data_IF_662575140627
#
_entry.id   IF_662575140627
#
_cell.length_a   1.000
_cell.length_b   1.000
_cell.length_c   1.000
_cell.angle_alpha   90.00
_cell.angle_beta   90.00
_cell.angle_gamma   90.00
#
_symmetry.space_group_name_H-M   'P 1'
#
loop_
_entity.id
_entity.type
_entity.pdbx_description
1 polymer ?
#
# COMPACT_ATOMS: atom_id res chain seq x y z
N UNK A 1 -92.01 -5.41 -28.23
CA UNK A 1 -90.61 -5.68 -29.07
C UNK A 1 -89.47 -4.90 -28.60
N UNK A 2 -88.52 -5.04 -28.29
CA UNK A 2 -87.31 -4.01 -27.67
C UNK A 2 -85.86 -5.04 -28.25
N UNK A 3 -85.42 -4.73 -29.06
CA UNK A 3 -84.03 -5.23 -29.63
C UNK A 3 -83.21 -4.96 -28.42
N UNK A 4 -82.31 -5.59 -27.94
CA UNK A 4 -81.32 -5.03 -27.00
C UNK A 4 -80.28 -5.22 -28.32
N UNK A 5 -79.58 -4.19 -28.62
CA UNK A 5 -78.58 -4.38 -29.73
C UNK A 5 -77.26 -4.00 -28.41
N UNK A 6 -76.22 -5.22 -28.22
CA UNK A 6 -75.29 -4.92 -27.45
C UNK A 6 -74.01 -4.23 -28.40
N UNK A 7 -73.03 -3.30 -27.79
CA UNK A 7 -72.30 -2.71 -28.75
C UNK A 7 -70.90 -3.22 -28.54
N UNK A 8 -70.43 -3.44 -29.94
CA UNK A 8 -69.18 -3.76 -30.69
C UNK A 8 -68.30 -3.78 -29.86
N UNK A 9 -68.12 -2.72 -28.63
CA UNK A 9 -66.84 -1.84 -28.12
C UNK A 9 -66.51 -2.40 -26.95
N UNK A 10 -67.11 -3.21 -26.49
CA UNK A 10 -66.59 -4.47 -25.14
C UNK A 10 -65.26 -5.02 -25.88
N UNK A 11 -65.27 -5.70 -26.93
CA UNK A 11 -64.54 -6.74 -27.60
C UNK A 11 -63.06 -5.66 -28.32
N UNK A 12 -63.02 -4.60 -28.48
CA UNK A 12 -61.80 -4.35 -29.07
C UNK A 12 -60.80 -3.60 -27.37
N UNK A 13 -61.93 -3.09 -26.54
CA UNK A 13 -61.06 -3.27 -25.00
C UNK A 13 -59.99 -4.28 -24.29
N UNK A 14 -60.84 -5.69 -24.98
CA UNK A 14 -60.38 -6.46 -23.59
C UNK A 14 -58.90 -6.74 -25.23
N UNK A 15 -59.00 -6.82 -25.88
CA UNK A 15 -58.02 -7.25 -27.02
C UNK A 15 -56.64 -6.01 -27.09
N UNK A 16 -56.80 -4.90 -26.79
CA UNK A 16 -55.92 -3.93 -26.89
C UNK A 16 -54.88 -4.18 -25.59
N UNK A 17 -55.88 -4.76 -24.17
CA UNK A 17 -55.24 -4.88 -22.66
C UNK A 17 -54.32 -6.04 -22.76
N UNK A 18 -54.66 -7.02 -23.56
CA UNK A 18 -53.63 -8.41 -23.73
C UNK A 18 -52.59 -7.82 -24.29
N UNK A 19 -52.35 -7.50 -25.43
CA UNK A 19 -51.36 -6.40 -25.79
C UNK A 19 -50.17 -6.23 -25.18
N UNK A 20 -50.77 -5.37 -24.11
CA UNK A 20 -49.86 -4.36 -22.96
C UNK A 20 -49.41 -4.89 -22.25
N UNK A 21 -50.15 -6.18 -21.44
CA UNK A 21 -49.88 -7.15 -20.71
C UNK A 21 -48.54 -8.06 -20.76
N UNK A 22 -48.74 -8.70 -22.22
CA UNK A 22 -47.73 -9.26 -23.05
C UNK A 22 -46.15 -8.66 -23.30
N UNK A 23 -46.36 -7.28 -23.54
CA UNK A 23 -45.78 -6.62 -23.55
C UNK A 23 -44.38 -6.42 -22.86
N UNK A 24 -45.47 -5.72 -21.23
CA UNK A 24 -44.70 -5.21 -20.01
C UNK A 24 -43.98 -6.94 -19.00
N UNK A 25 -44.66 -8.24 -19.26
CA UNK A 25 -44.02 -9.16 -18.84
C UNK A 25 -42.40 -9.27 -19.81
N UNK A 26 -42.34 -8.98 -21.11
CA UNK A 26 -41.38 -9.57 -21.70
C UNK A 26 -40.12 -8.42 -21.36
N UNK A 27 -40.78 -6.94 -21.21
CA UNK A 27 -40.00 -6.12 -20.56
C UNK A 27 -38.95 -6.24 -19.44
N UNK A 28 -40.25 -6.87 -18.48
CA UNK A 28 -40.08 -7.61 -17.13
C UNK A 28 -38.41 -8.23 -17.24
N UNK A 29 -38.70 -9.51 -18.07
CA UNK A 29 -38.03 -10.43 -18.37
C UNK A 29 -36.56 -9.78 -18.59
N UNK A 30 -36.58 -8.78 -19.22
CA UNK A 30 -35.32 -8.73 -20.36
C UNK A 30 -34.42 -7.08 -19.15
N UNK A 31 -35.66 -6.73 -18.22
CA UNK A 31 -34.99 -5.86 -17.34
C UNK A 31 -34.10 -6.80 -16.03
N UNK A 32 -34.73 -7.84 -15.67
CA UNK A 32 -34.48 -8.75 -14.51
C UNK A 32 -33.24 -9.56 -15.14
N UNK A 33 -32.95 -9.82 -16.20
CA UNK A 33 -31.90 -10.27 -16.54
C UNK A 33 -30.36 -9.54 -16.88
N UNK A 34 -30.68 -8.40 -17.58
CA UNK A 34 -29.85 -6.83 -17.58
C UNK A 34 -29.40 -6.86 -16.26
N UNK A 35 -30.22 -6.94 -14.95
CA UNK A 35 -30.01 -6.12 -13.22
C UNK A 35 -29.16 -7.63 -13.05
N UNK A 36 -29.36 -8.97 -13.15
CA UNK A 36 -28.75 -9.91 -12.86
C UNK A 36 -27.31 -9.96 -13.53
N UNK A 37 -27.42 -9.49 -14.65
CA UNK A 37 -25.61 -9.56 -15.61
C UNK A 37 -25.07 -8.56 -14.95
N UNK A 38 -26.08 -7.14 -14.73
CA UNK A 38 -24.97 -5.60 -14.01
C UNK A 38 -24.78 -6.25 -12.40
N UNK A 39 -25.73 -6.66 -11.86
CA UNK A 39 -25.26 -7.58 -10.44
C UNK A 39 -24.09 -8.31 -10.18
N UNK A 40 -23.94 -9.05 -11.18
CA UNK A 40 -22.92 -10.33 -11.38
C UNK A 40 -21.34 -9.56 -11.83
N UNK A 41 -21.60 -8.28 -12.68
CA UNK A 41 -20.40 -7.71 -13.17
C UNK A 41 -19.72 -7.02 -12.12
N UNK A 42 -20.20 -6.45 -10.88
CA UNK A 42 -20.22 -5.50 -10.06
C UNK A 42 -19.55 -6.56 -8.64
N UNK A 43 -19.67 -7.80 -8.23
CA UNK A 43 -19.78 -8.72 -7.56
C UNK A 43 -17.81 -8.91 -8.41
N UNK A 44 -17.58 -9.01 -9.76
CA UNK A 44 -16.14 -9.22 -9.86
C UNK A 44 -15.29 -8.15 -10.04
N UNK A 45 -15.74 -7.07 -9.54
CA UNK A 45 -14.85 -5.40 -9.46
C UNK A 45 -14.40 -5.35 -7.35
N UNK A 46 -14.84 -6.49 -6.87
CA UNK A 46 -14.78 -6.31 -5.44
C UNK A 46 -13.41 -6.81 -4.66
N UNK A 47 -12.44 -6.77 -5.16
CA UNK A 47 -11.04 -7.08 -4.62
C UNK A 47 -10.43 -5.98 -5.22
N UNK A 48 -10.76 -4.52 -4.23
CA UNK A 48 -10.48 -3.67 -3.49
C UNK A 48 -9.80 -4.35 -2.38
N UNK A 49 -8.30 -4.82 -2.17
CA UNK A 49 -7.90 -4.56 -1.01
C UNK A 49 -7.83 -3.40 -0.29
N UNK A 50 -8.54 -3.14 0.08
CA UNK A 50 -9.01 -1.84 1.40
C UNK A 50 -7.80 -2.15 2.64
N UNK A 51 -6.10 -1.98 2.41
CA UNK A 51 -5.47 -2.27 3.39
C UNK A 51 -6.03 -1.24 4.37
N UNK A 52 -6.17 -1.85 5.83
CA UNK A 52 -6.69 -1.44 6.68
C UNK A 52 -5.07 -0.50 7.17
N UNK A 53 -5.42 0.88 7.35
CA UNK A 53 -4.42 1.96 7.57
C UNK A 53 -3.65 1.21 9.34
N UNK A 54 -2.76 0.98 9.37
CA UNK A 54 -2.37 0.48 10.64
C UNK A 54 -1.62 -0.99 10.65
N UNK A 55 -2.19 -2.13 9.53
CA UNK A 55 -2.06 -3.30 9.56
C UNK A 55 -0.47 -3.21 9.30
N UNK A 56 0.41 -4.11 9.83
CA UNK A 56 1.93 -4.42 9.66
C UNK A 56 1.89 -5.33 8.34
N UNK A 57 2.76 -4.79 7.30
CA UNK A 57 2.85 -5.70 6.38
C UNK A 57 3.68 -7.01 6.48
N UNK A 58 3.31 -7.91 5.69
CA UNK A 58 4.04 -9.27 5.68
C UNK A 58 5.32 -9.48 4.74
N UNK A 59 5.94 -10.15 4.92
CA UNK A 59 6.64 -11.06 4.04
C UNK A 59 5.74 -11.91 2.85
N UNK A 60 5.93 -11.66 1.27
CA UNK A 60 5.04 -11.31 0.34
C UNK A 60 4.19 -10.70 0.25
N UNK A 61 3.88 -9.68 0.99
CA UNK A 61 3.29 -8.40 0.69
C UNK A 61 3.83 -7.63 -0.54
N UNK A 62 3.47 -6.86 -1.40
CA UNK A 62 4.43 -5.50 -2.71
C UNK A 62 3.85 -4.79 -1.56
N UNK A 63 5.29 -3.61 -1.43
CA UNK A 63 5.54 -2.47 -0.59
C UNK A 63 4.53 -1.27 -1.35
N UNK A 64 3.71 -0.43 -0.45
CA UNK A 64 2.90 0.15 -0.60
C UNK A 64 3.16 1.97 -1.37
N UNK A 65 2.05 2.38 -2.09
CA UNK A 65 2.30 3.74 -2.83
C UNK A 65 2.97 4.65 -1.80
N UNK A 66 4.18 4.82 -1.96
CA UNK A 66 4.84 6.29 -1.11
C UNK A 66 5.67 7.06 -1.67
N UNK A 67 6.20 8.14 -1.61
CA UNK A 67 6.97 9.10 -2.08
C UNK A 67 7.28 10.14 -0.90
N UNK A 68 8.98 10.41 -0.81
CA UNK A 68 9.69 10.82 -0.02
C UNK A 68 10.72 12.03 -0.32
N UNK A 69 10.75 12.59 0.08
CA UNK A 69 12.62 13.56 -0.35
C UNK A 69 13.22 13.48 0.67
N UNK A 70 14.86 13.16 0.33
CA UNK A 70 15.62 12.87 1.11
C UNK A 70 16.31 14.15 1.46
N UNK A 71 17.22 13.96 2.55
CA UNK A 71 17.88 15.25 2.72
C UNK A 71 19.34 15.54 1.60
N UNK A 72 19.48 14.81 0.71
CA UNK A 72 20.30 15.41 -0.07
C UNK A 72 19.40 15.77 -1.18
N UNK A 73 18.17 15.89 -1.21
CA UNK A 73 17.17 16.39 -1.66
C UNK A 73 16.73 15.41 -2.93
N UNK A 74 17.44 14.39 -3.12
CA UNK A 74 16.73 12.83 -4.14
C UNK A 74 15.68 12.85 -3.58
N UNK A 75 14.54 12.14 -4.59
CA UNK A 75 13.13 11.59 -4.24
C UNK A 75 13.10 10.12 -4.18
N UNK A 76 12.74 9.40 -3.48
CA UNK A 76 12.57 7.42 -3.49
C UNK A 76 10.79 7.31 -3.27
N UNK A 77 11.21 6.79 -4.12
CA UNK A 77 9.13 6.39 -3.99
C UNK A 77 8.97 4.70 -4.29
N UNK A 78 8.19 4.16 -3.61
CA UNK A 78 7.91 2.77 -4.45
C UNK A 78 8.15 2.18 -6.01
N UNK A 79 7.63 3.52 -6.84
CA UNK A 79 7.81 3.19 -8.19
C UNK A 79 9.62 3.41 -8.31
N UNK A 80 10.60 3.97 -7.63
CA UNK A 80 12.04 4.17 -7.95
C UNK A 80 12.61 3.39 -7.31
N UNK A 81 11.99 2.14 -6.60
CA UNK A 81 12.41 1.37 -5.64
C UNK A 81 12.43 0.00 -7.02
N UNK A 82 11.49 -0.42 -7.53
CA UNK A 82 11.36 -1.43 -8.36
C UNK A 82 11.95 -1.13 -9.34
N UNK A 83 12.84 -2.55 -10.07
CA UNK A 83 13.42 -2.81 -10.65
C UNK A 83 14.78 -3.48 -9.98
N UNK A 84 14.90 -2.96 -8.43
CA UNK A 84 16.24 -2.81 -7.61
C UNK A 84 16.07 -3.73 -6.43
N UNK A 85 16.79 -4.42 -6.01
CA UNK A 85 16.71 -4.92 -4.41
C UNK A 85 16.69 -3.90 -3.77
N UNK A 86 15.72 -3.73 -2.37
CA UNK A 86 15.76 -1.97 -1.99
C UNK A 86 15.68 -2.66 -0.71
N UNK A 87 16.17 -2.04 0.50
CA UNK A 87 16.03 -1.54 1.68
C UNK A 87 15.82 -0.34 2.36
N UNK A 88 14.29 -0.99 3.12
CA UNK A 88 13.54 0.34 3.27
C UNK A 88 14.16 0.47 5.08
N UNK A 89 14.19 1.17 6.07
CA UNK A 89 13.96 1.46 7.12
C UNK A 89 13.54 2.62 7.69
N UNK A 90 12.62 2.30 9.00
CA UNK A 90 11.77 3.30 9.60
C UNK A 90 12.56 2.94 10.71
N UNK A 91 12.94 4.55 11.43
CA UNK A 91 13.54 4.96 12.29
C UNK A 91 13.05 6.10 13.36
N UNK A 92 13.21 6.05 14.76
CA UNK A 92 13.75 7.28 15.29
C UNK A 92 14.93 7.57 16.08
N UNK A 93 15.51 8.82 15.93
CA UNK A 93 16.94 9.27 16.47
C UNK A 93 16.84 9.12 18.36
N UNK A 94 15.81 8.99 18.80
CA UNK A 94 15.76 8.87 20.20
C UNK A 94 15.27 7.08 20.73
N UNK A 95 15.05 6.16 19.40
CA UNK A 95 14.56 4.97 19.90
C UNK A 95 16.07 4.46 20.32
N UNK A 96 16.49 3.71 21.42
CA UNK A 96 17.75 2.89 21.31
C UNK A 96 18.18 1.91 20.88
N UNK A 97 17.09 0.67 20.28
CA UNK A 97 17.21 -0.23 19.31
C UNK A 97 17.21 0.59 17.86
N UNK A 98 16.88 1.49 17.46
CA UNK A 98 17.14 2.46 16.07
C UNK A 98 18.57 2.68 16.24
N UNK A 99 18.97 3.54 17.34
CA UNK A 99 20.36 4.01 17.48
C UNK A 99 21.51 2.47 17.74
N UNK A 100 21.35 1.11 17.92
CA UNK A 100 22.00 0.24 18.02
C UNK A 100 21.99 -0.24 16.22
N UNK A 101 21.03 -0.12 15.54
CA UNK A 101 20.91 -0.53 14.06
C UNK A 101 21.67 0.04 13.42
N UNK A 102 21.78 2.15 13.24
CA UNK A 102 22.10 2.45 12.55
C UNK A 102 23.49 2.47 12.27
N UNK A 103 24.45 1.63 12.72
CA UNK A 103 25.77 1.71 12.39
C UNK A 103 25.81 0.60 11.86
N UNK A 104 25.26 -0.35 12.14
CA UNK A 104 25.25 -1.68 11.57
C UNK A 104 24.28 -1.24 9.38
N UNK A 105 23.44 -0.85 9.80
CA UNK A 105 22.49 -0.20 8.03
C UNK A 105 23.92 0.90 7.53
N UNK A 106 24.70 1.58 8.52
CA UNK A 106 25.44 2.25 7.70
C UNK A 106 26.60 1.56 7.03
N UNK A 107 27.43 0.74 7.16
CA UNK A 107 28.05 -0.60 6.87
C UNK A 107 27.73 -1.44 6.04
N UNK A 108 26.15 -1.73 5.69
CA UNK A 108 25.59 -2.20 4.94
C UNK A 108 25.87 -1.31 3.88
N UNK A 109 25.17 -0.27 3.66
CA UNK A 109 24.90 0.94 3.34
C UNK A 109 26.47 1.01 2.16
N UNK A 110 27.61 1.53 2.77
CA UNK A 110 28.59 1.64 2.18
C UNK A 110 29.04 0.32 1.18
N UNK A 111 28.77 -0.64 1.44
CA UNK A 111 28.74 -2.11 0.33
C UNK A 111 27.80 -2.34 -0.52
N UNK A 112 26.97 -1.75 -0.16
CA UNK A 112 25.60 -2.44 -0.78
C UNK A 112 25.01 -1.69 -1.98
N UNK A 113 25.43 -0.31 -1.25
CA UNK A 113 24.84 0.79 -2.36
C UNK A 113 25.55 0.75 -3.80
N UNK A 114 26.96 0.34 -3.84
CA UNK A 114 27.82 -0.03 -5.27
C UNK A 114 26.90 -1.43 -5.60
N UNK A 115 26.57 -2.20 -5.10
CA UNK A 115 26.02 -3.53 -5.69
C UNK A 115 24.23 -3.49 -5.72
N UNK A 116 24.26 -2.11 -6.12
CA UNK A 116 22.90 -1.95 -7.13
C UNK A 116 21.38 -1.61 -5.76
N UNK A 117 22.12 -1.94 -4.67
CA UNK A 117 20.63 -1.73 -3.69
C UNK A 117 20.04 -0.43 -3.71
N UNK A 118 19.08 -0.41 -3.65
CA UNK A 118 18.11 1.01 -3.63
C UNK A 118 18.21 1.10 -1.60
N UNK A 119 18.01 2.14 -0.84
CA UNK A 119 18.31 2.61 0.27
C UNK A 119 17.29 3.56 0.19
N UNK A 120 16.21 3.71 1.14
CA UNK A 120 15.28 4.51 1.96
C UNK A 120 15.46 4.24 3.35
N UNK A 121 16.04 5.06 4.05
CA UNK A 121 15.81 5.72 5.37
C UNK A 121 14.92 6.78 5.72
N UNK A 122 13.96 6.32 6.57
CA UNK A 122 12.56 7.19 6.97
C UNK A 122 12.33 7.61 8.26
N UNK A 123 12.55 8.90 8.81
CA UNK A 123 12.04 8.28 10.14
C UNK A 123 10.74 8.49 10.50
N UNK A 124 10.17 7.85 11.72
CA UNK A 124 8.96 7.47 11.46
C UNK A 124 7.83 8.60 11.93
N UNK A 125 8.34 9.64 12.38
CA UNK A 125 7.42 10.80 12.75
C UNK A 125 8.53 11.82 13.36
N UNK A 126 8.40 13.12 13.57
CA UNK A 126 8.82 14.45 13.89
C UNK A 126 8.50 14.71 15.38
N UNK A 127 8.76 14.36 15.88
CA UNK A 127 8.19 14.87 17.57
C UNK A 127 8.38 16.32 17.78
N UNK A 128 7.81 17.09 18.63
CA UNK A 128 8.24 18.29 19.40
C UNK A 128 9.86 18.65 19.93
N UNK A 129 10.09 17.39 20.92
CA UNK A 129 11.64 17.41 21.42
C UNK A 129 11.80 17.58 19.37
N UNK A 130 13.21 17.84 19.81
CA UNK A 130 14.41 18.32 19.19
C UNK A 130 14.50 16.77 18.27
N UNK A 131 15.00 15.75 18.60
CA UNK A 131 15.34 14.25 18.46
C UNK A 131 14.70 13.73 17.04
N UNK A 132 13.52 14.62 16.77
CA UNK A 132 12.70 13.92 16.12
C UNK A 132 11.90 15.00 14.84
N UNK A 133 12.75 15.89 14.63
CA UNK A 133 13.12 17.23 14.29
C UNK A 133 14.24 16.90 12.81
N UNK A 134 13.94 17.97 11.98
CA UNK A 134 15.00 17.88 10.69
C UNK A 134 16.02 17.92 11.45
N UNK A 135 16.57 18.81 12.30
CA UNK A 135 17.83 19.33 12.91
C UNK A 135 17.99 18.53 14.11
N UNK A 136 17.41 17.52 14.61
CA UNK A 136 17.69 16.18 15.83
C UNK A 136 18.54 15.29 14.43
N UNK A 137 17.68 14.87 13.82
CA UNK A 137 18.37 13.47 12.28
C UNK A 137 19.52 14.21 12.06
N UNK A 138 19.35 15.42 11.72
CA UNK A 138 20.67 16.17 11.07
C UNK A 138 22.49 15.83 12.15
N UNK A 139 21.93 16.81 13.37
CA UNK A 139 22.82 16.72 14.37
C UNK A 139 23.36 15.07 15.09
N UNK A 140 22.24 14.05 15.23
CA UNK A 140 22.76 12.58 15.28
C UNK A 140 23.48 12.39 13.83
N UNK A 141 22.89 12.47 12.65
CA UNK A 141 23.57 11.91 11.51
C UNK A 141 25.60 12.62 12.15
N UNK A 142 25.63 13.16 11.88
CA UNK A 142 26.66 14.28 11.85
C UNK A 142 27.86 13.90 13.13
N UNK A 143 27.52 13.55 14.23
CA UNK A 143 28.17 13.39 15.42
C UNK A 143 28.23 11.54 15.36
N UNK A 144 27.43 10.89 14.56
CA UNK A 144 27.82 9.39 14.44
C UNK A 144 28.40 9.18 13.31
N UNK A 145 28.35 10.19 12.39
CA UNK A 145 29.89 10.01 11.62
C UNK A 145 28.02 8.90 10.26
N UNK A 146 26.97 9.01 10.17
CA UNK A 146 25.88 8.31 9.35
C UNK A 146 25.91 9.01 8.31
N UNK A 147 26.46 7.95 6.95
CA UNK A 147 26.59 8.60 5.28
C UNK A 147 25.49 8.09 4.85
N UNK A 148 24.69 7.53 5.29
CA UNK A 148 23.40 7.45 4.23
C UNK A 148 22.04 8.30 4.36
N UNK A 149 21.87 8.78 2.87
CA UNK A 149 20.90 9.77 2.77
C UNK A 149 19.67 9.15 3.44
N UNK A 150 18.71 10.14 4.19
CA UNK A 150 17.39 10.16 5.18
C UNK A 150 16.45 10.68 4.91
N UNK A 151 15.34 10.82 5.42
CA UNK A 151 14.15 11.37 4.96
C UNK A 151 13.29 11.64 6.60
N UNK A 152 13.10 12.84 6.13
CA UNK A 152 12.40 13.62 7.45
C UNK A 152 11.28 13.64 7.84
N UNK A 153 10.35 12.97 8.05
CA UNK A 153 9.21 12.95 8.61
C UNK A 153 8.16 13.91 9.47
N UNK A 154 7.28 14.28 9.56
CA UNK A 154 6.45 15.48 10.64
C UNK A 154 5.71 14.35 11.03
N UNK A 155 4.93 13.51 10.22
CA UNK A 155 4.11 12.51 10.50
C UNK A 155 4.20 11.13 10.47
N UNK A 156 3.42 10.16 11.09
CA UNK A 156 3.32 8.93 10.50
C UNK A 156 2.69 7.92 9.58
N UNK A 157 2.27 9.43 8.10
CA UNK A 157 1.63 8.67 7.32
C UNK A 157 2.33 7.92 6.15
N UNK A 158 3.48 7.87 6.43
CA UNK A 158 3.88 6.87 5.15
C UNK A 158 4.58 5.86 6.11
N UNK A 159 4.86 5.75 7.12
CA UNK A 159 5.18 4.73 8.50
C UNK A 159 3.61 3.63 8.36
N UNK A 160 2.43 4.53 8.78
CA UNK A 160 1.16 4.04 8.94
C UNK A 160 0.99 2.97 7.54
N UNK A 161 1.34 3.46 6.50
CA UNK A 161 0.98 2.62 5.42
C UNK A 161 2.10 0.92 5.09
N UNK A 162 3.06 0.72 6.18
CA UNK A 162 3.97 -0.02 6.16
C UNK A 162 3.31 -0.97 7.49
N UNK A 163 3.37 -0.21 8.54
CA UNK A 163 3.15 -1.07 10.02
C UNK A 163 2.32 0.12 10.80
N UNK A 164 2.14 -0.84 11.80
CA UNK A 164 1.39 0.49 13.41
C UNK A 164 2.10 0.50 14.08
N UNK A 165 2.37 -0.39 14.56
CA UNK A 165 3.81 0.00 15.70
C UNK A 165 5.32 -0.93 15.24
N UNK A 166 6.04 -0.51 16.47
CA UNK A 166 7.91 -0.58 16.57
C UNK A 166 8.68 -0.60 15.39
N UNK A 167 9.75 0.22 15.81
CA UNK A 167 11.06 0.99 15.42
C UNK A 167 12.04 0.12 15.97
N UNK A 168 13.17 0.05 15.41
CA UNK A 168 13.31 0.09 14.15
C UNK A 168 12.67 -0.86 13.13
N UNK A 169 11.94 -0.78 12.19
CA UNK A 169 11.77 -1.78 11.27
C UNK A 169 12.30 -1.48 9.93
N UNK A 170 13.00 -2.69 9.09
CA UNK A 170 13.27 -2.90 8.49
C UNK A 170 12.80 -3.69 7.40
N UNK A 171 12.44 -3.65 6.09
CA UNK A 171 12.10 -4.35 5.02
C UNK A 171 13.17 -4.17 3.70
N UNK A 172 13.37 -5.52 3.70
CA UNK A 172 13.92 -5.94 2.20
C UNK A 172 13.40 -6.59 1.33
N UNK A 173 13.06 -5.65 0.26
CA UNK A 173 12.51 -5.83 -0.84
C UNK A 173 13.01 -6.88 -2.28
N UNK A 174 12.33 -7.61 -2.81
CA UNK A 174 13.26 -7.68 -4.11
C UNK A 174 13.09 -6.77 -5.30
N UNK A 175 13.05 -7.40 -6.83
CA UNK A 175 13.30 -6.03 -7.77
C UNK A 175 11.63 -6.27 -8.24
N UNK A 176 11.12 -7.18 -8.00
CA UNK A 176 9.19 -6.44 -8.49
C UNK A 176 8.73 -5.90 -7.16
N UNK A 177 9.48 -5.48 -5.89
CA UNK A 177 8.68 -4.82 -4.94
C UNK A 177 8.14 -5.33 -4.05
N UNK A 178 8.26 -7.10 -3.92
CA UNK A 178 7.97 -7.91 -2.66
C UNK A 178 9.10 -7.84 -1.80
N UNK A 179 8.18 -7.81 -0.40
CA UNK A 179 8.75 -7.91 0.67
C UNK A 179 8.91 -9.51 0.98
N UNK A 180 10.25 -9.64 1.43
CA UNK A 180 11.24 -10.98 1.13
C UNK A 180 11.80 -11.09 3.04
N UNK A 181 11.96 -9.66 3.33
CA UNK A 181 12.35 -9.66 4.90
C UNK A 181 12.08 -8.89 5.51
N UNK A 182 11.52 -8.82 6.87
CA UNK A 182 11.22 -8.14 7.77
C UNK A 182 12.07 -8.26 9.07
N UNK A 183 12.80 -7.58 9.51
CA UNK A 183 13.19 -7.36 10.88
C UNK A 183 12.33 -6.08 11.64
N UNK A 184 12.43 -6.39 13.08
CA UNK A 184 12.00 -5.42 13.74
C UNK A 184 13.14 -5.43 14.82
N UNK A 185 12.38 -4.48 15.96
CA UNK A 185 13.38 -4.68 17.47
C UNK A 185 13.40 -6.29 18.29
N UNK A 186 12.58 -6.68 17.99
CA UNK A 186 13.19 -8.81 18.79
C UNK A 186 12.86 -9.34 17.49
N UNK A 187 14.05 -10.33 17.15
CA UNK A 187 15.15 -9.64 17.71
C UNK A 187 15.92 -8.48 17.35
N UNK A 188 16.87 -7.25 17.36
CA UNK A 188 17.33 -6.38 16.34
C UNK A 188 18.37 -7.02 15.72
N UNK A 189 18.18 -6.79 14.25
CA UNK A 189 19.28 -7.61 13.04
C UNK A 189 20.64 -7.29 13.16
N UNK A 190 21.22 -8.44 13.35
CA UNK A 190 22.54 -8.53 12.81
C UNK A 190 22.70 -8.01 11.87
N UNK A 191 24.42 -7.73 11.81
CA UNK A 191 24.93 -7.50 10.16
C UNK A 191 25.00 -8.56 9.75
N UNK A 192 24.92 -9.89 9.87
CA UNK A 192 24.83 -11.15 9.07
C UNK A 192 23.04 -11.30 8.46
N UNK A 193 22.50 -11.26 9.67
CA UNK A 193 21.45 -11.16 8.89
C UNK A 193 20.67 -10.18 8.21
N UNK A 194 20.91 -9.04 8.02
CA UNK A 194 21.09 -8.06 6.72
C UNK A 194 21.85 -7.88 5.32
N UNK A 195 22.99 -8.69 5.82
CA UNK A 195 23.99 -8.86 4.81
C UNK A 195 23.48 -10.51 4.23
N UNK A 196 23.28 -11.58 4.74
CA UNK A 196 22.76 -12.71 4.10
C UNK A 196 21.09 -12.84 3.34
N UNK A 197 20.54 -11.40 4.06
CA UNK A 197 19.12 -11.39 3.46
C UNK A 197 19.19 -10.52 2.08
N UNK A 198 19.87 -9.63 1.35
CA UNK A 198 20.42 -8.71 0.57
C UNK A 198 21.56 -9.57 -0.63
N UNK A 199 22.22 -10.51 0.09
CA UNK A 199 22.60 -11.72 -0.74
C UNK A 199 22.00 -12.90 -1.64
N UNK A 200 21.09 -12.87 -0.81
CA UNK A 200 20.11 -14.06 -1.43
C UNK A 200 19.24 -13.44 -2.61
N UNK A 201 19.29 -11.69 -2.68
CA UNK A 201 17.90 -11.22 -3.58
C UNK A 201 19.33 -10.68 -4.97
N UNK A 202 20.15 -10.10 -4.44
CA UNK A 202 21.17 -9.66 -5.31
C UNK A 202 21.63 -10.35 -6.43
N UNK A 203 21.53 -11.80 -6.07
CA UNK A 203 22.15 -12.87 -7.27
C UNK A 203 21.74 -12.85 -8.09
#
# INVERSE_FOLDING_TARGET
>A
MAEIILPSFLLLSFRAKSRNLFNFGQKYMVMKRILGVFVAFLSLLGCINEKIEGADLKVGDMIPEFSVVMNDGTSVSDKSLIGNVSFIMFFHTSCPDCQATLPIVKDIYEIYTSKGVRFALISREQQQDDKGSVEGIESYWTRNNLTMPYSAQRDRKVYNKFAGSRIPRVYICDKDGIIRYIFTDDPIPTYNDLMSSLESLIR
#
